data_IF_499091157463
#
_entry.id   IF_499091157463
#
_cell.length_a   1.000
_cell.length_b   1.000
_cell.length_c   1.000
_cell.angle_alpha   90.00
_cell.angle_beta   90.00
_cell.angle_gamma   90.00
#
_symmetry.space_group_name_H-M   'P 1'
#
loop_
_entity.id
_entity.type
_entity.pdbx_description
1 polymer ?
#
# COMPACT_ATOMS: atom_id res chain seq x y z
N UNK A 1 43.65 59.92 52.13
CA UNK A 1 43.71 58.73 52.77
C UNK A 1 42.86 57.60 52.14
N UNK A 2 43.23 57.07 51.05
CA UNK A 2 43.52 55.54 51.83
C UNK A 2 42.18 54.74 52.27
N UNK A 3 42.05 53.57 51.45
CA UNK A 3 41.23 52.12 50.93
C UNK A 3 39.77 52.59 51.03
N UNK A 4 39.69 52.03 49.41
CA UNK A 4 38.46 50.92 50.01
C UNK A 4 38.33 50.62 48.10
N UNK A 5 37.72 49.75 47.35
CA UNK A 5 38.07 49.74 46.04
C UNK A 5 38.95 48.95 45.07
N UNK A 6 39.45 48.10 45.21
CA UNK A 6 39.93 46.59 44.72
C UNK A 6 38.92 45.70 44.86
N UNK A 7 37.97 45.88 44.11
CA UNK A 7 37.28 44.30 44.30
C UNK A 7 36.14 44.49 43.20
N UNK A 8 36.30 44.72 42.04
CA UNK A 8 34.84 44.43 41.45
C UNK A 8 35.14 44.82 39.28
N UNK A 9 35.63 44.08 38.83
CA UNK A 9 35.79 44.06 36.80
C UNK A 9 37.43 43.70 36.65
N UNK A 10 36.79 42.77 35.71
CA UNK A 10 38.03 42.23 34.90
C UNK A 10 38.32 40.57 35.51
N UNK A 11 38.02 40.22 36.26
CA UNK A 11 38.05 38.55 36.19
C UNK A 11 37.17 38.25 34.91
N UNK A 12 37.65 38.57 33.79
CA UNK A 12 36.08 38.15 32.91
C UNK A 12 37.08 37.47 31.62
N UNK A 13 38.42 36.89 31.73
CA UNK A 13 39.52 35.83 31.09
C UNK A 13 40.01 34.47 31.73
N UNK A 14 39.10 33.89 32.81
CA UNK A 14 39.22 32.86 33.32
C UNK A 14 37.83 32.17 33.31
N UNK A 15 37.17 31.89 32.51
CA UNK A 15 35.86 31.13 32.29
C UNK A 15 35.36 31.15 31.47
N UNK A 16 36.58 30.88 30.31
CA UNK A 16 36.64 30.15 29.22
C UNK A 16 37.15 28.57 29.62
N UNK A 17 36.59 27.54 30.04
CA UNK A 17 36.18 26.23 29.65
C UNK A 17 35.79 25.43 30.91
N UNK A 18 34.78 26.07 31.12
CA UNK A 18 33.49 25.01 32.10
C UNK A 18 31.97 25.59 31.55
N UNK A 19 31.38 25.15 31.46
CA UNK A 19 29.82 25.20 31.51
C UNK A 19 29.19 25.89 30.31
N UNK A 20 29.29 25.59 28.75
CA UNK A 20 28.12 25.19 27.51
C UNK A 20 27.84 24.12 27.18
N UNK A 21 27.96 23.50 28.28
CA UNK A 21 27.05 21.81 27.84
C UNK A 21 25.24 22.68 28.41
N UNK A 22 25.09 23.47 27.30
CA UNK A 22 23.57 23.72 27.00
C UNK A 22 23.10 21.85 27.23
N UNK A 23 21.84 21.91 27.82
CA UNK A 23 21.17 21.32 27.45
C UNK A 23 19.83 21.18 27.17
N UNK A 24 19.91 21.92 25.78
CA UNK A 24 19.44 21.62 24.77
C UNK A 24 18.90 20.25 24.68
N UNK A 25 17.71 19.90 25.76
CA UNK A 25 16.45 18.59 25.33
C UNK A 25 15.75 19.77 24.43
N UNK A 26 15.97 19.88 22.74
CA UNK A 26 15.58 20.43 21.51
C UNK A 26 14.00 19.44 21.68
N UNK A 27 13.13 19.91 22.52
CA UNK A 27 11.79 19.32 22.00
C UNK A 27 12.03 18.70 20.84
N UNK A 28 11.68 17.44 20.27
CA UNK A 28 11.68 16.64 19.41
C UNK A 28 10.36 16.93 19.47
N UNK A 29 10.18 17.47 18.20
CA UNK A 29 8.42 17.79 17.53
C UNK A 29 7.92 16.55 17.07
N UNK A 30 7.62 15.84 17.94
CA UNK A 30 6.92 14.89 17.16
C UNK A 30 5.83 14.89 16.51
N UNK A 31 5.65 14.72 15.37
CA UNK A 31 4.46 14.17 14.42
C UNK A 31 3.29 13.20 15.33
N UNK A 32 2.26 14.04 15.76
CA UNK A 32 1.18 13.72 16.58
C UNK A 32 0.51 12.24 16.49
N UNK A 33 1.60 11.38 15.33
CA UNK A 33 1.03 9.85 14.99
C UNK A 33 2.41 9.23 14.79
N UNK A 34 2.30 7.86 15.23
CA UNK A 34 3.09 6.80 15.06
C UNK A 34 2.84 5.73 13.90
N UNK A 35 3.59 4.96 12.95
CA UNK A 35 3.37 3.70 12.53
C UNK A 35 3.07 2.45 13.24
N UNK A 36 1.66 2.07 12.36
CA UNK A 36 1.41 0.97 13.32
C UNK A 36 2.12 -0.33 12.17
N UNK A 37 2.99 -0.92 13.48
CA UNK A 37 3.66 -1.87 13.02
C UNK A 37 3.08 -3.52 12.63
N UNK A 38 2.09 -3.39 12.93
CA UNK A 38 1.38 -4.59 13.08
C UNK A 38 0.89 -4.84 11.62
N UNK A 39 0.45 -3.44 11.16
CA UNK A 39 -0.08 -3.77 9.58
C UNK A 39 0.87 -3.71 9.04
N UNK A 40 2.01 -3.68 8.94
CA UNK A 40 3.62 -2.81 8.01
C UNK A 40 3.35 -1.71 7.17
N UNK A 41 4.03 -1.77 6.48
CA UNK A 41 4.37 -0.83 5.25
C UNK A 41 3.89 -1.78 3.60
N UNK A 42 3.05 -1.48 2.95
CA UNK A 42 2.33 -2.26 1.68
C UNK A 42 3.01 -1.75 0.59
N UNK A 43 3.27 -2.28 -0.24
CA UNK A 43 3.14 -1.95 -1.71
C UNK A 43 1.94 -2.86 -2.31
N UNK A 44 1.33 -2.12 -3.16
CA UNK A 44 0.23 -2.62 -4.22
C UNK A 44 0.66 -2.75 -5.68
N UNK A 45 1.38 -4.36 -5.40
CA UNK A 45 1.47 -4.54 -6.85
C UNK A 45 0.72 -5.09 -7.98
N UNK A 46 0.74 -4.27 -8.80
CA UNK A 46 -0.17 -4.87 -10.22
C UNK A 46 0.28 -5.64 -11.37
N UNK A 47 0.69 -7.02 -11.17
CA UNK A 47 1.94 -7.48 -12.26
C UNK A 47 1.10 -7.10 -13.74
N UNK A 48 1.99 -6.90 -14.75
CA UNK A 48 1.84 -6.63 -16.11
C UNK A 48 1.43 -7.65 -16.99
N UNK A 49 0.40 -7.04 -17.52
CA UNK A 49 -0.83 -7.80 -18.08
C UNK A 49 0.09 -8.57 -19.16
N UNK A 50 0.36 -9.52 -19.34
CA UNK A 50 0.82 -9.96 -20.97
C UNK A 50 -0.02 -10.06 -22.01
N UNK A 51 0.09 -9.03 -22.46
CA UNK A 51 -0.53 -8.97 -23.98
C UNK A 51 -0.21 -10.66 -23.86
N UNK A 52 -1.30 -11.66 -24.33
CA UNK A 52 -1.35 -12.25 -25.51
C UNK A 52 -0.78 -12.09 -26.95
N UNK A 53 0.36 -12.51 -27.10
CA UNK A 53 0.32 -12.24 -28.84
C UNK A 53 -0.81 -12.77 -29.32
N UNK A 54 -0.91 -12.22 -30.27
CA UNK A 54 -2.17 -12.39 -31.36
C UNK A 54 -1.94 -13.71 -31.89
N UNK A 55 -3.14 -14.56 -31.29
CA UNK A 55 -3.18 -15.95 -32.16
C UNK A 55 -3.17 -16.10 -33.66
N UNK A 56 -2.22 -16.44 -33.90
CA UNK A 56 -1.78 -16.27 -35.44
C UNK A 56 -2.29 -17.79 -36.14
N UNK A 57 -3.28 -17.42 -36.51
CA UNK A 57 -4.06 -18.04 -37.26
C UNK A 57 -3.98 -19.49 -37.58
N UNK A 58 -4.20 -20.69 -36.97
CA UNK A 58 -3.89 -22.29 -38.07
C UNK A 58 -4.66 -22.25 -38.64
N UNK A 59 -4.08 -21.86 -39.81
CA UNK A 59 -4.79 -22.23 -41.14
C UNK A 59 -3.38 -22.57 -42.00
N UNK A 60 -2.79 -24.03 -42.07
CA UNK A 60 -2.40 -24.59 -42.65
C UNK A 60 -2.64 -25.97 -42.86
N UNK A 61 -4.15 -26.31 -43.10
CA UNK A 61 -4.36 -28.33 -43.66
C UNK A 61 -4.41 -27.94 -45.10
N UNK A 62 -3.32 -28.15 -45.70
CA UNK A 62 -2.98 -28.90 -47.35
C UNK A 62 -1.77 -29.54 -47.28
N UNK A 63 -2.49 -30.96 -47.49
CA UNK A 63 -1.74 -32.18 -48.41
C UNK A 63 -1.63 -33.41 -46.95
N UNK A 64 -2.14 -34.31 -47.66
CA UNK A 64 -2.30 -35.77 -47.97
C UNK A 64 -3.38 -35.75 -48.80
N UNK A 65 -2.92 -36.51 -49.93
CA UNK A 65 -3.98 -36.91 -51.00
C UNK A 65 -3.67 -38.49 -51.12
N UNK A 66 -4.60 -39.26 -51.64
CA UNK A 66 -4.24 -40.83 -52.25
C UNK A 66 -4.03 -41.74 -50.89
N UNK A 67 -5.12 -42.82 -51.01
CA UNK A 67 -5.93 -43.27 -52.04
C UNK A 67 -6.59 -44.55 -51.27
N UNK A 68 -8.05 -44.85 -51.94
CA UNK A 68 -8.91 -46.00 -52.27
C UNK A 68 -8.70 -47.14 -50.70
N UNK A 69 -9.70 -47.28 -50.08
CA UNK A 69 -10.73 -48.50 -51.32
C UNK A 69 -12.17 -49.27 -50.24
N UNK A 70 -13.29 -49.31 -50.42
CA UNK A 70 -14.17 -49.92 -50.27
C UNK A 70 -14.35 -50.05 -49.06
N UNK A 71 -15.68 -50.12 -48.27
CA UNK A 71 -17.13 -50.96 -48.66
C UNK A 71 -17.58 -51.58 -47.65
N UNK A 72 -18.41 -51.30 -47.04
CA UNK A 72 -19.39 -52.36 -46.40
C UNK A 72 -19.00 -53.45 -45.02
N UNK A 73 -19.43 -53.38 -43.70
CA UNK A 73 -20.46 -53.97 -43.36
C UNK A 73 -21.19 -53.58 -42.51
N UNK A 74 -22.41 -54.22 -41.84
CA UNK A 74 -23.31 -53.68 -40.97
C UNK A 74 -23.22 -55.09 -39.55
N UNK A 75 -23.60 -54.13 -38.40
CA UNK A 75 -24.76 -55.07 -37.50
C UNK A 75 -24.07 -55.51 -35.78
N UNK A 76 -24.29 -54.29 -34.82
CA UNK A 76 -24.90 -54.87 -33.78
C UNK A 76 -24.09 -55.82 -32.90
N UNK A 77 -23.87 -55.26 -31.76
CA UNK A 77 -24.54 -56.11 -30.57
C UNK A 77 -24.76 -55.52 -29.14
N UNK A 78 -26.32 -55.19 -28.63
CA UNK A 78 -26.12 -54.44 -26.99
C UNK A 78 -25.43 -55.68 -26.09
N UNK A 79 -24.87 -54.94 -24.64
CA UNK A 79 -25.42 -55.82 -23.39
C UNK A 79 -24.48 -54.65 -22.32
N UNK A 80 -24.45 -54.31 -21.52
CA UNK A 80 -25.11 -54.49 -20.15
C UNK A 80 -23.84 -54.04 -19.16
N UNK A 81 -24.27 -53.39 -18.16
CA UNK A 81 -24.16 -53.21 -16.88
C UNK A 81 -22.78 -54.49 -16.40
N UNK A 82 -21.92 -53.75 -15.40
CA UNK A 82 -20.98 -53.74 -14.08
C UNK A 82 -20.32 -53.05 -13.35
N UNK A 83 -21.51 -52.44 -12.97
CA UNK A 83 -20.24 -51.18 -11.66
C UNK A 83 -19.43 -51.91 -11.06
N UNK A 84 -18.14 -51.86 -10.95
CA UNK A 84 -16.90 -51.62 -10.09
C UNK A 84 -16.32 -50.41 -9.48
N UNK A 85 -16.63 -50.44 -8.39
CA UNK A 85 -15.64 -49.01 -7.60
C UNK A 85 -14.47 -49.69 -7.21
N UNK A 86 -13.87 -48.84 -8.12
CA UNK A 86 -12.12 -48.85 -7.61
C UNK A 86 -11.60 -47.33 -7.18
N UNK A 87 -11.39 -46.75 -5.76
CA UNK A 87 -11.00 -45.88 -5.01
C UNK A 87 -9.53 -45.34 -5.48
N UNK A 88 -9.15 -44.61 -6.31
CA UNK A 88 -8.30 -44.01 -7.04
C UNK A 88 -7.54 -43.13 -5.93
N UNK A 89 -6.97 -43.50 -4.81
CA UNK A 89 -6.08 -43.41 -3.70
C UNK A 89 -5.60 -41.76 -4.54
N UNK A 90 -6.25 -40.30 -4.18
CA UNK A 90 -5.81 -39.27 -4.10
C UNK A 90 -4.17 -38.91 -3.77
N UNK A 91 -3.66 -39.10 -4.52
CA UNK A 91 -2.15 -38.87 -4.62
C UNK A 91 -2.22 -37.83 -4.14
N UNK A 92 -1.12 -37.35 -3.07
CA UNK A 92 -1.18 -35.78 -2.36
C UNK A 92 -0.69 -34.95 -4.00
N UNK A 93 -0.77 -33.86 -4.55
CA UNK A 93 -0.23 -33.05 -5.37
C UNK A 93 1.71 -32.79 -4.90
N UNK A 94 2.12 -33.68 -5.75
CA UNK A 94 3.69 -33.71 -6.21
C UNK A 94 4.36 -31.89 -5.77
N UNK A 95 4.73 -31.56 -4.28
CA UNK A 95 5.05 -30.39 -4.50
C UNK A 95 5.50 -29.72 -5.62
N UNK A 96 5.39 -29.07 -6.38
CA UNK A 96 6.27 -28.52 -7.26
C UNK A 96 7.61 -28.03 -6.89
N UNK A 97 9.02 -28.70 -7.68
CA UNK A 97 10.40 -28.46 -7.37
C UNK A 97 10.47 -26.86 -7.13
N UNK A 98 11.19 -26.37 -6.08
CA UNK A 98 11.41 -24.97 -6.46
C UNK A 98 11.97 -24.82 -8.16
N UNK A 99 10.78 -23.57 -8.17
CA UNK A 99 12.06 -23.30 -9.68
C UNK A 99 12.87 -22.29 -9.19
N UNK A 100 14.07 -22.46 -9.55
CA UNK A 100 14.98 -22.08 -9.46
C UNK A 100 15.60 -20.72 -9.71
N UNK A 101 14.33 -20.13 -11.03
CA UNK A 101 14.81 -18.64 -11.24
C UNK A 101 13.78 -17.81 -10.51
N UNK A 102 12.84 -18.63 -9.68
CA UNK A 102 11.55 -17.13 -9.13
C UNK A 102 11.66 -17.67 -7.60
N UNK A 103 11.72 -16.86 -6.98
CA UNK A 103 11.20 -16.60 -5.20
C UNK A 103 9.82 -17.06 -5.57
N UNK A 104 9.19 -17.50 -4.80
CA UNK A 104 7.33 -17.13 -4.43
C UNK A 104 7.71 -17.02 -3.13
N UNK A 105 7.49 -15.34 -2.36
CA UNK A 105 7.39 -15.05 -1.31
C UNK A 105 6.06 -16.06 -0.39
N UNK A 106 5.93 -16.31 0.79
CA UNK A 106 4.92 -16.71 1.78
C UNK A 106 3.74 -15.45 1.59
N UNK A 107 2.42 -16.42 1.79
CA UNK A 107 1.50 -15.39 2.21
C UNK A 107 1.10 -14.99 3.89
N UNK A 108 0.80 -14.25 3.95
CA UNK A 108 0.42 -13.56 4.95
C UNK A 108 -0.21 -13.95 6.50
N UNK A 109 -0.76 -15.19 5.56
CA UNK A 109 -2.15 -16.35 6.29
C UNK A 109 -3.09 -16.09 7.11
N UNK A 110 -3.54 -14.36 6.45
CA UNK A 110 -4.94 -14.37 6.85
C UNK A 110 -6.18 -14.84 6.06
N UNK A 111 -5.96 -15.65 5.23
CA UNK A 111 -7.04 -16.71 4.33
C UNK A 111 -6.80 -17.44 4.13
N UNK A 112 -6.90 -18.61 3.49
CA UNK A 112 -6.76 -20.26 3.15
C UNK A 112 -5.64 -19.03 1.67
N UNK A 113 -4.32 -20.62 1.55
CA UNK A 113 -3.90 -19.75 0.58
C UNK A 113 -4.10 -19.70 -0.69
N UNK A 114 -5.18 -20.29 -1.13
CA UNK A 114 -5.99 -19.96 -2.29
C UNK A 114 -6.79 -18.71 -2.72
N UNK A 115 -7.56 -18.50 -1.65
CA UNK A 115 -8.58 -17.12 -1.56
C UNK A 115 -7.85 -15.83 -1.63
N UNK A 116 -8.37 -15.06 -1.58
CA UNK A 116 -7.88 -13.39 -1.74
C UNK A 116 -7.77 -13.26 -0.15
N UNK A 117 -7.48 -12.65 0.18
CA UNK A 117 -7.69 -11.58 1.54
C UNK A 117 -8.53 -10.26 1.59
N UNK A 118 -8.82 -9.72 0.23
CA UNK A 118 -10.04 -8.78 0.07
C UNK A 118 -10.36 -9.36 -1.26
N UNK A 119 -11.95 -9.08 -1.61
CA UNK A 119 -12.94 -9.73 -2.61
C UNK A 119 -14.14 -8.22 -2.72
N UNK A 120 -14.04 -7.50 -1.98
CA UNK A 120 -14.96 -6.40 -2.11
C UNK A 120 -14.63 -5.04 -2.78
N UNK A 121 -13.44 -5.30 -3.84
CA UNK A 121 -13.09 -3.52 -4.61
C UNK A 121 -13.75 -3.74 -5.37
N UNK A 122 -14.84 -2.95 -5.86
CA UNK A 122 -15.50 -2.87 -7.26
C UNK A 122 -14.36 -1.86 -7.89
N UNK A 123 -13.92 -2.77 -9.30
CA UNK A 123 -12.75 -2.09 -9.53
C UNK A 123 -12.92 -0.56 -10.11
N UNK A 124 -14.15 -0.39 -10.30
CA UNK A 124 -14.76 1.09 -11.65
C UNK A 124 -14.44 1.99 -10.18
N UNK A 125 -14.78 2.06 -8.91
CA UNK A 125 -15.13 2.43 -7.86
C UNK A 125 -13.58 3.07 -7.72
N UNK A 126 -12.41 2.12 -7.17
CA UNK A 126 -11.03 2.19 -7.49
C UNK A 126 -10.34 3.15 -8.05
N UNK A 127 -10.86 3.03 -9.31
CA UNK A 127 -10.59 3.76 -10.44
C UNK A 127 -11.14 5.35 -10.28
N UNK A 128 -12.00 5.52 -10.04
CA UNK A 128 -13.04 6.88 -9.45
C UNK A 128 -12.05 7.40 -8.10
N UNK A 129 -11.57 6.66 -7.43
CA UNK A 129 -11.11 7.25 -6.27
C UNK A 129 -9.56 7.32 -6.84
N UNK A 130 -9.07 7.47 -8.11
CA UNK A 130 -7.78 7.82 -8.80
C UNK A 130 -6.81 7.15 -8.41
N UNK A 131 -6.50 5.72 -8.03
CA UNK A 131 -5.88 4.85 -8.22
C UNK A 131 -5.28 3.92 -9.82
N UNK A 132 -3.79 4.66 -10.03
CA UNK A 132 -3.53 4.28 -11.71
C UNK A 132 -3.31 2.24 -12.08
N UNK A 133 -4.84 1.96 -12.03
CA UNK A 133 -5.19 0.98 -12.64
C UNK A 133 -5.50 1.17 -14.02
N UNK A 134 -5.02 0.17 -15.35
CA UNK A 134 -5.53 0.10 -16.47
C UNK A 134 -6.83 -1.21 -15.88
N UNK A 135 -7.93 -0.53 -16.44
CA UNK A 135 -9.29 -1.08 -16.63
C UNK A 135 -9.50 -2.05 -18.67
N UNK A 136 -10.28 -3.03 -18.32
CA UNK A 136 -10.93 -2.75 -19.93
C UNK A 136 -11.99 -2.42 -19.70
N UNK A 137 -12.57 -1.50 -21.22
CA UNK A 137 -14.02 -0.98 -21.27
C UNK A 137 -15.29 -1.56 -20.51
N UNK A 138 -15.32 -3.06 -19.80
CA UNK A 138 -16.64 -3.28 -19.50
C UNK A 138 -16.12 -3.06 -17.41
N UNK A 139 -15.43 -2.39 -17.05
CA UNK A 139 -14.38 -2.00 -15.74
C UNK A 139 -15.96 -2.16 -14.98
N UNK A 140 -17.30 -2.05 -14.85
CA UNK A 140 -18.05 -2.50 -13.80
C UNK A 140 -18.40 -3.73 -13.81
N UNK A 141 -17.88 -4.78 -14.19
CA UNK A 141 -18.14 -6.51 -14.48
C UNK A 141 -16.99 -6.62 -13.68
N UNK A 142 -16.22 -5.78 -12.74
CA UNK A 142 -15.05 -6.67 -12.17
C UNK A 142 -14.48 -6.05 -11.04
N UNK A 143 -13.77 -7.00 -9.89
CA UNK A 143 -13.09 -6.59 -9.18
C UNK A 143 -11.72 -6.50 -9.02
N UNK A 144 -11.20 -5.64 -7.86
CA UNK A 144 -10.03 -5.57 -7.68
C UNK A 144 -9.77 -6.99 -6.60
N UNK A 145 -9.03 -8.06 -6.17
CA UNK A 145 -8.62 -8.95 -5.76
C UNK A 145 -7.53 -8.69 -5.36
N UNK A 146 -7.27 -8.66 -3.90
CA UNK A 146 -5.97 -8.49 -3.29
C UNK A 146 -5.27 -9.93 -2.28
N UNK A 147 -4.50 -10.23 -2.43
CA UNK A 147 -3.84 -11.39 -1.31
C UNK A 147 -2.72 -10.51 -0.80
N UNK A 148 -2.27 -10.59 0.60
CA UNK A 148 -0.62 -10.52 1.08
C UNK A 148 0.21 -11.29 1.21
N UNK A 149 1.76 -10.88 1.08
CA UNK A 149 2.55 -11.30 1.07
C UNK A 149 3.60 -10.94 1.47
N UNK A 150 4.89 -11.69 2.43
CA UNK A 150 5.95 -10.82 2.46
C UNK A 150 6.68 -10.18 1.60
N UNK A 151 7.48 -9.17 2.21
CA UNK A 151 8.34 -8.48 1.24
C UNK A 151 9.27 -10.22 0.51
N UNK A 152 9.68 -9.50 -1.19
CA UNK A 152 10.76 -10.86 -1.19
C UNK A 152 12.42 -10.31 -0.70
N UNK A 153 12.77 -11.74 -0.36
CA UNK A 153 14.10 -11.67 0.01
C UNK A 153 14.98 -11.40 -0.94
N UNK A 154 14.72 -11.52 -2.32
CA UNK A 154 15.49 -11.24 -3.60
C UNK A 154 16.07 -9.52 -3.58
N UNK A 155 14.74 -8.85 -2.92
CA UNK A 155 14.65 -7.18 -2.99
C UNK A 155 15.65 -6.77 -2.04
N UNK A 156 15.92 -5.52 -2.43
CA UNK A 156 16.34 -4.47 -1.01
C UNK A 156 15.31 -3.82 -0.84
N UNK A 157 15.11 -3.65 0.58
CA UNK A 157 13.73 -2.88 1.25
C UNK A 157 13.53 -1.42 0.86
N UNK A 158 14.77 -1.10 0.91
CA UNK A 158 15.03 0.81 0.81
C UNK A 158 15.27 0.82 -0.33
N UNK A 159 15.37 0.51 -1.66
CA UNK A 159 15.30 0.68 -2.77
C UNK A 159 13.58 0.97 -3.22
N UNK A 160 12.74 -0.24 -2.92
CA UNK A 160 11.51 -0.74 -3.20
C UNK A 160 11.19 0.82 -2.30
N UNK A 161 11.03 1.32 -0.65
CA UNK A 161 10.59 2.01 0.13
C UNK A 161 10.72 3.45 -0.45
N UNK A 162 12.34 3.82 -0.95
CA UNK A 162 12.89 5.19 -0.82
C UNK A 162 11.68 5.76 -2.16
N UNK A 163 11.60 5.06 -3.47
CA UNK A 163 10.74 5.57 -3.97
C UNK A 163 9.07 6.00 -3.66
N UNK A 164 8.77 5.66 -2.09
CA UNK A 164 7.44 6.43 -1.60
C UNK A 164 8.01 7.32 -0.94
N UNK A 165 9.29 6.96 -0.06
CA UNK A 165 8.90 7.51 0.82
C UNK A 165 9.51 9.29 0.53
N UNK A 166 10.61 8.90 -0.41
CA UNK A 166 11.31 10.25 -0.66
C UNK A 166 10.23 10.92 -2.01
N UNK A 167 9.67 9.64 -2.54
CA UNK A 167 9.10 10.44 -4.01
C UNK A 167 8.03 11.11 -3.25
N UNK A 168 7.13 10.93 -2.10
CA UNK A 168 6.30 11.93 -1.48
C UNK A 168 7.11 13.07 -0.06
N UNK A 169 8.26 12.71 -0.18
CA UNK A 169 9.38 14.18 0.69
C UNK A 169 8.66 13.30 2.33
N UNK A 170 8.17 12.30 2.54
CA UNK A 170 8.23 12.03 3.50
C UNK A 170 9.24 11.60 4.80
N UNK A 171 10.11 11.56 4.17
CA UNK A 171 11.40 11.54 4.95
C UNK A 171 12.05 13.38 5.23
N UNK A 172 11.19 14.31 5.19
CA UNK A 172 11.47 15.37 5.46
C UNK A 172 10.13 15.99 7.19
N UNK A 173 9.41 14.60 6.85
CA UNK A 173 8.43 14.93 8.34
C UNK A 173 9.16 14.72 9.23
N UNK A 174 9.13 15.12 10.91
CA UNK A 174 9.05 15.01 11.97
C UNK A 174 10.13 13.64 12.39
N UNK A 175 8.72 12.34 12.08
CA UNK A 175 9.34 11.20 12.10
C UNK A 175 9.48 10.40 11.13
N UNK A 176 10.42 11.02 10.08
CA UNK A 176 10.63 11.05 8.54
C UNK A 176 12.00 9.54 8.65
N UNK A 177 12.80 10.44 9.53
CA UNK A 177 13.98 9.28 9.85
C UNK A 177 13.57 7.84 10.15
N UNK A 178 12.54 8.02 11.27
CA UNK A 178 12.01 6.52 11.85
C UNK A 178 11.69 6.24 10.88
N UNK A 179 10.45 6.38 10.04
CA UNK A 179 9.63 6.34 8.96
C UNK A 179 10.77 5.13 8.23
N UNK A 180 11.93 6.18 7.44
CA UNK A 180 12.50 6.05 6.89
C UNK A 180 13.62 4.27 7.35
N UNK A 181 14.08 4.15 8.50
CA UNK A 181 14.54 3.06 8.81
C UNK A 181 13.65 2.01 8.84
N UNK A 182 12.27 2.15 9.92
CA UNK A 182 11.63 1.48 9.38
C UNK A 182 11.42 0.63 8.14
N UNK A 183 11.45 1.19 7.03
CA UNK A 183 11.23 0.37 5.65
C UNK A 183 12.53 0.55 5.04
N UNK A 184 13.33 0.19 5.93
CA UNK A 184 14.67 -0.75 5.17
C UNK A 184 14.53 -1.90 5.61
N UNK A 185 13.75 -2.09 6.82
CA UNK A 185 13.78 -3.94 7.12
C UNK A 185 12.31 -4.41 6.32
N UNK A 186 13.12 -5.84 5.61
CA UNK A 186 11.78 -6.42 5.18
C UNK A 186 10.86 -6.76 5.83
N UNK A 187 10.70 -7.08 7.21
CA UNK A 187 9.72 -7.57 8.11
C UNK A 187 8.75 -6.66 8.46
N UNK A 188 9.12 -5.35 7.76
CA UNK A 188 8.23 -4.56 8.24
C UNK A 188 7.66 -4.37 6.83
N UNK A 189 7.86 -4.79 5.91
CA UNK A 189 6.93 -4.84 4.49
C UNK A 189 6.02 -5.79 4.05
N UNK A 190 5.61 -5.48 3.18
CA UNK A 190 4.10 -6.37 2.73
C UNK A 190 3.83 -6.09 1.06
N UNK A 191 3.50 -7.16 0.57
CA UNK A 191 3.16 -6.64 -0.93
C UNK A 191 1.65 -7.24 -0.69
N UNK A 192 0.78 -6.36 -1.46
CA UNK A 192 -0.28 -6.65 -1.52
C UNK A 192 -0.70 -7.04 -3.24
N UNK A 193 -0.34 -8.47 -3.42
CA UNK A 193 -0.96 -8.82 -4.89
C UNK A 193 -1.90 -8.30 -4.89
N UNK A 194 -2.15 -7.56 -6.39
CA UNK A 194 -3.42 -7.26 -7.06
C UNK A 194 -3.80 -8.03 -8.37
N UNK A 195 -5.03 -8.11 -8.21
CA UNK A 195 -5.35 -9.22 -9.34
C UNK A 195 -6.77 -8.16 -10.09
N UNK A 196 -6.96 -8.01 -11.07
CA UNK A 196 -8.20 -7.48 -11.47
C UNK A 196 -9.25 -9.09 -12.22
N UNK A 197 -9.87 -9.47 -11.79
CA UNK A 197 -11.09 -10.60 -12.55
C UNK A 197 -12.40 -10.01 -12.17
N UNK A 198 -12.94 -10.63 -12.95
CA UNK A 198 -14.68 -10.47 -13.01
C UNK A 198 -15.63 -10.47 -11.99
N UNK A 199 -15.92 -9.99 -11.43
CA UNK A 199 -16.85 -9.95 -9.83
C UNK A 199 -17.61 -11.37 -9.33
N UNK A 200 -17.92 -12.00 -10.33
CA UNK A 200 -18.41 -13.44 -10.68
C UNK A 200 -17.09 -14.39 -10.26
N UNK A 201 -15.87 -14.61 -10.33
CA UNK A 201 -14.84 -15.20 -10.19
C UNK A 201 -14.74 -15.78 -8.78
N UNK A 202 -14.93 -17.47 -8.52
CA UNK A 202 -15.02 -17.51 -7.66
C UNK A 202 -13.50 -18.64 -7.52
N UNK A 203 -12.85 -18.26 -6.58
CA UNK A 203 -11.23 -18.91 -5.80
C UNK A 203 -11.46 -20.19 -5.27
N UNK A 204 -10.72 -21.20 -5.58
CA UNK A 204 -10.80 -22.18 -4.18
C UNK A 204 -9.44 -22.97 -5.03
N UNK A 205 -9.53 -23.93 -4.58
CA UNK A 205 -7.85 -25.13 -4.57
C UNK A 205 -7.58 -25.40 -6.35
N UNK A 206 -9.27 -25.43 -7.13
CA UNK A 206 -8.66 -26.05 -8.45
C UNK A 206 -8.34 -25.07 -9.46
N UNK A 207 -8.80 -23.17 -8.66
CA UNK A 207 -8.51 -22.10 -9.11
C UNK A 207 -8.29 -21.26 -8.40
N UNK A 208 -7.04 -21.59 -7.84
CA UNK A 208 -6.27 -20.63 -6.82
C UNK A 208 -6.18 -19.04 -7.57
N UNK A 209 -6.30 -18.08 -6.41
CA UNK A 209 -5.77 -17.00 -6.40
C UNK A 209 -3.67 -17.29 -6.86
N UNK A 210 -3.82 -16.50 -7.74
CA UNK A 210 -2.07 -16.32 -8.11
C UNK A 210 -1.31 -15.81 -7.00
N UNK A 211 -0.12 -17.21 -7.29
CA UNK A 211 0.60 -17.16 -6.10
C UNK A 211 1.93 -15.69 -6.38
N UNK A 212 2.29 -15.49 -5.83
CA UNK A 212 3.51 -13.97 -5.73
C UNK A 212 4.42 -14.31 -6.34
N UNK A 213 5.34 -14.15 -7.61
CA UNK A 213 6.24 -14.63 -8.19
C UNK A 213 7.19 -13.63 -8.15
N UNK A 214 8.74 -13.77 -8.09
CA UNK A 214 9.70 -12.77 -8.34
C UNK A 214 10.90 -13.40 -9.33
N UNK A 215 11.19 -12.88 -10.03
CA UNK A 215 12.20 -13.43 -11.21
C UNK A 215 13.66 -13.39 -10.51
N UNK A 216 14.41 -13.80 -10.00
CA UNK A 216 15.14 -13.95 -8.97
C UNK A 216 16.89 -13.41 -10.06
N UNK A 217 16.65 -14.38 -11.15
CA UNK A 217 18.06 -13.90 -12.02
C UNK A 217 17.81 -13.03 -12.98
N UNK A 218 16.58 -12.28 -12.97
CA UNK A 218 16.41 -11.22 -14.00
C UNK A 218 16.75 -9.76 -12.69
N UNK A 219 18.31 -8.70 -13.42
CA UNK A 219 18.32 -7.72 -12.42
C UNK A 219 17.73 -6.14 -12.79
N UNK A 220 16.69 -6.56 -13.64
CA UNK A 220 15.47 -5.29 -13.58
C UNK A 220 13.95 -5.90 -12.81
N UNK A 221 14.17 -7.11 -12.13
CA UNK A 221 13.26 -7.43 -11.63
C UNK A 221 12.43 -6.57 -10.27
N UNK A 222 13.48 -5.62 -9.45
CA UNK A 222 13.16 -4.84 -7.95
C UNK A 222 12.85 -3.47 -8.92
N UNK A 223 13.04 -3.24 -10.32
CA UNK A 223 12.50 -2.53 -10.99
C UNK A 223 11.35 -2.10 -11.34
N UNK A 224 11.51 -3.41 -11.97
CA UNK A 224 10.22 -3.63 -12.49
C UNK A 224 8.88 -3.84 -11.61
N UNK A 225 9.39 -4.33 -10.57
CA UNK A 225 8.22 -4.37 -9.21
C UNK A 225 8.13 -3.02 -9.13
N UNK A 226 9.24 -1.95 -8.67
CA UNK A 226 8.68 -0.58 -8.23
C UNK A 226 7.69 0.11 -9.55
N UNK A 227 7.78 -0.27 -10.83
CA UNK A 227 7.26 0.04 -11.79
C UNK A 227 5.85 0.37 -11.98
N UNK A 228 5.82 -1.49 -11.18
CA UNK A 228 4.08 -1.93 -11.21
C UNK A 228 3.67 -1.74 -9.91
N UNK A 229 4.22 -1.37 -8.67
CA UNK A 229 3.59 -0.57 -7.54
C UNK A 229 2.59 0.69 -7.96
N UNK A 230 1.23 0.24 -7.98
CA UNK A 230 0.21 1.10 -8.30
C UNK A 230 -0.10 1.93 -7.75
N UNK A 231 -0.16 1.35 -6.07
CA UNK A 231 -0.15 2.55 -4.50
C UNK A 231 0.76 1.58 -3.34
N UNK A 232 0.79 2.54 -2.41
CA UNK A 232 1.50 2.40 -1.65
C UNK A 232 0.52 2.52 -0.15
N UNK A 233 0.54 1.58 1.19
CA UNK A 233 -0.33 1.82 2.23
C UNK A 233 0.44 2.02 3.34
N UNK A 234 0.57 2.95 3.90
CA UNK A 234 1.27 3.59 5.27
C UNK A 234 0.38 2.90 6.54
N UNK A 235 0.36 2.53 7.24
CA UNK A 235 -0.94 2.47 8.64
C UNK A 235 -0.19 3.68 9.80
N UNK A 236 -1.39 4.31 10.19
CA UNK A 236 -1.00 5.29 11.22
C UNK A 236 -1.76 4.68 12.77
N UNK A 237 -1.25 4.86 13.79
CA UNK A 237 -1.79 5.13 15.32
C UNK A 237 -1.88 6.72 15.37
N UNK A 238 -2.32 7.08 16.71
CA UNK A 238 -2.54 8.72 17.09
C UNK A 238 -0.86 8.31 18.26
N UNK A 239 -0.24 9.22 18.20
CA UNK A 239 0.91 9.39 18.93
C UNK A 239 0.08 9.99 20.58
N UNK A 240 1.20 9.09 21.25
CA UNK A 240 1.00 9.35 22.72
C UNK A 240 1.82 10.81 22.73
N UNK A 241 1.81 12.01 22.85
CA UNK A 241 2.32 13.06 23.37
C UNK A 241 1.50 14.05 24.31
N UNK A 242 1.53 13.76 25.29
CA UNK A 242 1.71 15.06 26.31
C UNK A 242 0.47 16.26 27.02
N UNK A 243 0.14 15.58 27.84
CA UNK A 243 -0.30 16.39 29.27
C UNK A 243 -0.69 18.22 28.74
N UNK A 244 -0.68 18.36 27.38
CA UNK A 244 -1.19 20.19 27.31
C UNK A 244 -2.69 19.97 26.49
N UNK A 245 -3.19 20.96 26.61
CA UNK A 245 -4.74 21.18 26.35
C UNK A 245 -4.37 21.97 24.80
N UNK A 246 -3.93 21.72 24.14
CA UNK A 246 -3.93 22.22 22.77
C UNK A 246 -4.96 20.88 21.31
N UNK A 247 -5.44 21.88 20.56
CA UNK A 247 -5.96 21.13 19.53
C UNK A 247 -5.31 20.01 19.04
N UNK A 248 -3.99 20.23 18.82
CA UNK A 248 -3.10 19.59 18.29
C UNK A 248 -3.15 18.34 19.46
N UNK A 249 -2.83 18.72 20.74
CA UNK A 249 -3.14 17.73 21.75
C UNK A 249 -3.59 16.58 21.78
N UNK A 250 -4.93 17.30 21.35
CA UNK A 250 -6.40 16.39 21.60
C UNK A 250 -6.07 15.29 20.55
N UNK A 251 -5.59 15.35 18.91
CA UNK A 251 -5.51 14.35 18.46
C UNK A 251 -3.45 13.72 18.90
N UNK A 252 -3.07 14.07 19.49
CA UNK A 252 -1.84 13.10 20.31
C UNK A 252 -2.89 12.55 21.30
N UNK A 253 -3.68 12.56 21.98
CA UNK A 253 -4.70 12.15 23.04
C UNK A 253 -4.18 10.26 22.50
N UNK A 254 -3.29 9.16 22.90
CA UNK A 254 -3.41 7.65 23.12
C UNK A 254 -5.20 7.25 22.90
N UNK A 255 -4.82 6.38 22.69
CA UNK A 255 -6.39 5.14 23.22
C UNK A 255 -5.90 4.34 23.85
N UNK A 256 -6.40 4.85 24.89
CA UNK A 256 -6.27 4.35 26.25
C UNK A 256 -6.77 2.84 26.84
N UNK A 257 -7.70 2.45 26.18
CA UNK A 257 -7.94 0.88 25.61
C UNK A 257 -9.48 0.95 27.06
N UNK A 258 -9.34 1.96 27.51
CA UNK A 258 -10.42 2.47 28.29
C UNK A 258 -12.07 3.00 27.67
N UNK A 259 -11.50 2.75 26.39
CA UNK A 259 -12.36 3.39 25.29
C UNK A 259 -14.01 2.09 25.73
N UNK A 260 -15.11 2.53 26.08
CA UNK A 260 -15.77 1.48 26.73
C UNK A 260 -16.91 0.75 25.22
N UNK A 261 -16.46 1.60 24.20
CA UNK A 261 -17.58 0.79 23.37
C UNK A 261 -16.20 0.76 21.68
N UNK A 262 -16.41 -0.03 21.36
CA UNK A 262 -15.59 -0.03 20.11
C UNK A 262 -15.81 0.82 19.11
N UNK A 263 -16.77 1.95 19.27
CA UNK A 263 -17.10 2.75 18.34
C UNK A 263 -16.00 4.11 18.73
N UNK A 264 -15.88 4.45 19.95
CA UNK A 264 -14.56 4.96 20.71
C UNK A 264 -13.60 5.10 20.29
N UNK A 265 -12.91 3.24 20.60
CA UNK A 265 -11.97 2.86 19.84
C UNK A 265 -11.89 3.19 18.27
N UNK A 266 -13.08 3.46 17.52
CA UNK A 266 -12.82 3.89 15.84
C UNK A 266 -12.41 5.53 15.51
N UNK A 267 -13.59 5.82 16.51
CA UNK A 267 -13.12 7.63 16.49
C UNK A 267 -11.68 8.08 17.20
N UNK A 268 -11.32 7.35 18.12
CA UNK A 268 -9.93 7.16 18.44
C UNK A 268 -8.50 7.27 17.39
N UNK A 269 -8.60 5.80 16.44
CA UNK A 269 -8.03 5.68 15.77
C UNK A 269 -8.15 6.84 14.73
N UNK A 270 -8.61 6.98 14.46
CA UNK A 270 -8.47 8.12 13.38
C UNK A 270 -7.84 9.01 13.65
N UNK A 271 -7.97 9.78 14.72
CA UNK A 271 -6.55 11.12 15.28
C UNK A 271 -5.55 10.50 14.15
N UNK A 272 -5.00 9.47 14.26
CA UNK A 272 -3.69 9.05 13.96
C UNK A 272 -3.50 9.49 12.35
N UNK A 273 -4.39 9.57 11.88
CA UNK A 273 -4.10 10.03 10.10
C UNK A 273 -4.78 11.16 10.22
N UNK A 274 -5.48 12.20 10.97
CA UNK A 274 -5.93 13.49 11.11
C UNK A 274 -4.60 13.99 11.76
N UNK A 275 -3.35 13.60 12.35
CA UNK A 275 -2.34 14.22 12.57
C UNK A 275 -1.37 14.17 11.91
N UNK A 276 -1.38 12.83 11.18
CA UNK A 276 -0.51 12.80 9.78
C UNK A 276 -0.88 13.72 8.41
N UNK A 277 -1.80 13.74 8.44
CA UNK A 277 -2.17 14.87 7.47
C UNK A 277 -2.39 16.40 7.76
N UNK A 278 -2.35 16.73 9.49
CA UNK A 278 -1.82 18.22 9.73
C UNK A 278 -0.35 18.21 9.16
N UNK A 279 0.55 17.29 9.83
CA UNK A 279 1.84 17.36 9.56
C UNK A 279 2.04 17.97 8.31
N UNK A 280 1.55 16.40 7.13
CA UNK A 280 2.21 17.29 5.67
C UNK A 280 1.30 18.15 5.07
N UNK A 281 0.17 18.64 5.67
CA UNK A 281 0.05 20.07 5.03
C UNK A 281 1.01 20.90 5.40
N UNK A 282 1.44 21.48 7.11
CA UNK A 282 2.22 22.22 7.41
C UNK A 282 3.10 21.97 6.61
N UNK A 283 4.26 20.74 6.79
CA UNK A 283 5.50 20.35 6.18
C UNK A 283 5.44 21.22 4.73
N UNK A 284 4.65 20.70 3.62
CA UNK A 284 4.58 21.05 2.42
C UNK A 284 4.35 22.46 2.23
N UNK A 285 3.22 23.34 3.23
CA UNK A 285 2.91 24.48 2.57
C UNK A 285 4.52 25.14 2.88
N UNK A 286 5.51 25.04 3.63
CA UNK A 286 6.45 25.39 4.25
C UNK A 286 7.65 25.25 3.49
N UNK A 287 7.55 24.30 2.42
CA UNK A 287 8.93 23.36 1.92
C UNK A 287 8.46 23.04 0.27
N UNK A 288 7.39 23.15 -0.26
CA UNK A 288 7.16 23.11 -1.10
C UNK A 288 6.27 23.74 -2.37
N UNK A 289 6.41 24.20 -3.47
CA UNK A 289 5.92 24.89 -4.03
C UNK A 289 4.43 24.81 -4.35
N UNK A 290 3.41 26.13 -3.60
CA UNK A 290 2.33 25.86 -3.76
C UNK A 290 1.51 26.15 -4.96
N UNK A 291 0.64 25.59 -6.17
CA UNK A 291 -0.06 25.07 -7.38
C UNK A 291 -1.71 25.73 -7.11
N UNK A 292 -1.80 26.61 -7.90
CA UNK A 292 -3.55 27.50 -7.82
C UNK A 292 -4.14 26.05 -8.86
N UNK A 293 -4.63 25.02 -8.21
CA UNK A 293 -5.67 24.43 -8.92
C UNK A 293 -6.54 24.95 -9.89
N UNK A 294 -6.83 24.24 -11.10
CA UNK A 294 -7.92 24.85 -11.93
C UNK A 294 -9.28 24.18 -11.90
N UNK A 295 -9.90 24.80 -10.90
CA UNK A 295 -11.24 24.66 -10.35
C UNK A 295 -11.62 23.68 -9.70
N UNK A 296 -10.40 23.30 -8.79
CA UNK A 296 -10.39 21.90 -7.60
C UNK A 296 -10.65 22.70 -6.19
N UNK A 297 -11.37 22.83 -5.55
CA UNK A 297 -11.30 23.22 -4.13
C UNK A 297 -11.07 22.26 -3.20
N UNK A 298 -11.32 20.46 -3.42
CA UNK A 298 -11.03 19.86 -2.24
C UNK A 298 -10.08 19.54 -2.02
N UNK A 299 -8.70 19.98 -2.72
CA UNK A 299 -7.24 19.59 -2.48
C UNK A 299 -6.70 20.98 -2.62
N UNK A 300 -5.69 20.41 -1.86
CA UNK A 300 -4.29 21.18 -1.85
C UNK A 300 -3.19 20.48 -3.07
N UNK A 301 -2.53 21.34 -3.83
CA UNK A 301 -1.19 20.49 -4.51
C UNK A 301 -0.23 21.50 -4.05
N UNK A 302 0.78 20.85 -4.03
CA UNK A 302 2.11 20.97 -4.22
C UNK A 302 3.14 20.69 -4.89
N UNK A 303 4.19 21.16 -5.62
CA UNK A 303 4.88 20.79 -6.59
C UNK A 303 6.18 21.19 -6.10
N UNK A 304 7.37 20.30 -6.59
CA UNK A 304 8.69 20.14 -6.43
C UNK A 304 9.62 19.94 -7.85
N UNK A 305 10.23 20.85 -7.78
CA UNK A 305 11.54 20.10 -9.02
C UNK A 305 12.21 19.33 -9.08
N UNK A 306 12.44 18.38 -9.90
CA UNK A 306 13.24 17.19 -9.88
C UNK A 306 14.46 17.38 -11.13
N UNK A 307 15.38 18.18 -10.69
CA UNK A 307 16.17 18.85 -11.69
C UNK A 307 17.34 17.62 -12.51
N UNK A 308 17.64 16.70 -11.90
CA UNK A 308 18.04 15.56 -11.68
C UNK A 308 17.27 14.35 -12.50
N UNK A 309 16.60 14.43 -12.85
CA UNK A 309 15.51 13.05 -12.73
C UNK A 309 15.83 12.68 -14.26
N UNK A 310 15.62 11.12 -14.54
CA UNK A 310 15.91 11.41 -15.83
C UNK A 310 14.94 11.00 -16.83
N UNK A 311 13.78 11.13 -16.34
CA UNK A 311 12.21 11.25 -17.08
C UNK A 311 11.44 12.39 -16.42
N UNK A 312 11.38 12.54 -15.26
CA UNK A 312 10.40 13.83 -14.49
C UNK A 312 11.47 15.06 -14.23
N UNK A 313 9.99 16.30 -14.55
CA UNK A 313 10.94 17.43 -14.39
C UNK A 313 10.08 18.60 -12.86
N UNK A 314 9.37 17.88 -12.83
CA UNK A 314 8.24 18.15 -11.67
C UNK A 314 7.83 17.09 -11.32
N UNK A 315 7.39 17.20 -10.20
CA UNK A 315 6.50 16.18 -9.59
C UNK A 315 5.51 17.14 -8.86
N UNK A 316 3.80 16.57 -8.67
CA UNK A 316 2.94 16.97 -7.93
C UNK A 316 2.53 16.05 -6.87
N UNK A 317 2.15 16.94 -6.03
CA UNK A 317 1.51 16.11 -4.94
C UNK A 317 -0.18 16.75 -4.78
N UNK A 318 -0.92 15.72 -4.63
CA UNK A 318 -2.24 16.21 -4.52
C UNK A 318 -2.91 15.53 -3.08
N UNK A 319 -3.67 16.63 -2.11
CA UNK A 319 -4.02 16.02 -1.00
C UNK A 319 -5.15 16.81 -0.65
N UNK A 320 -5.69 15.73 -0.44
CA UNK A 320 -7.47 15.85 -0.02
C UNK A 320 -7.15 17.00 1.47
N UNK A 321 -8.64 17.92 1.26
CA UNK A 321 -8.49 19.03 2.24
C UNK A 321 -8.92 18.77 3.77
N UNK A 322 -9.13 16.81 3.63
CA UNK A 322 -10.03 16.72 4.78
C UNK A 322 -9.56 15.16 4.52
N UNK A 323 -8.81 14.14 5.68
CA UNK A 323 -9.17 13.12 5.46
C UNK A 323 -10.76 12.70 5.11
N UNK A 324 -10.81 10.96 5.01
CA UNK A 324 -12.05 10.58 5.38
C UNK A 324 -12.23 9.81 6.36
N UNK A 325 -13.13 9.91 7.33
CA UNK A 325 -13.29 9.43 8.90
C UNK A 325 -14.92 8.81 8.58
N UNK A 326 -14.73 6.86 9.10
CA UNK A 326 -15.81 6.57 9.00
C UNK A 326 -16.41 6.52 9.99
N UNK A 327 -17.98 6.72 9.77
CA UNK A 327 -19.09 6.63 10.86
C UNK A 327 -19.31 5.01 10.96
N UNK A 328 -19.49 4.37 10.13
CA UNK A 328 -19.91 3.23 9.63
C UNK A 328 -18.49 1.97 9.30
N UNK A 329 -17.34 2.36 10.25
CA UNK A 329 -16.49 1.68 9.95
C UNK A 329 -16.59 0.16 9.81
N UNK A 330 -17.29 -0.53 10.73
CA UNK A 330 -17.87 -2.14 10.11
C UNK A 330 -17.97 -2.87 8.92
N UNK A 331 -18.39 -1.54 7.91
CA UNK A 331 -18.75 -2.16 6.81
C UNK A 331 -17.88 -1.71 5.81
N UNK A 332 -16.81 -1.08 6.14
CA UNK A 332 -15.59 -0.62 5.31
C UNK A 332 -14.96 -1.71 4.77
N UNK A 333 -14.36 -1.92 3.74
CA UNK A 333 -13.74 -2.73 3.17
C UNK A 333 -12.43 -3.34 4.05
N UNK A 334 -12.11 -3.98 4.87
CA UNK A 334 -11.05 -4.70 5.32
C UNK A 334 -9.83 -4.98 4.92
N UNK A 335 -8.95 -3.79 5.61
CA UNK A 335 -7.56 -3.88 4.76
C UNK A 335 -6.32 -4.70 5.58
N UNK A 336 -6.91 -5.42 6.00
CA UNK A 336 -5.88 -7.11 6.75
C UNK A 336 -7.13 -7.55 7.79
N UNK A 337 -7.26 -9.14 7.55
CA UNK A 337 -8.10 -10.12 8.60
C UNK A 337 -9.32 -9.76 8.51
N UNK A 338 -10.41 -9.84 7.29
CA UNK A 338 -11.86 -10.48 7.53
C UNK A 338 -12.70 -10.27 8.99
N UNK A 339 -12.05 -10.76 10.11
CA UNK A 339 -12.43 -10.85 11.28
C UNK A 339 -12.46 -10.23 12.57
N UNK A 340 -11.28 -9.11 12.58
CA UNK A 340 -11.06 -8.13 13.66
C UNK A 340 -10.35 -6.92 13.26
N UNK A 341 -10.01 -6.45 11.74
CA UNK A 341 -9.66 -5.57 11.51
C UNK A 341 -10.31 -4.27 10.29
N UNK A 342 -10.34 -2.99 10.91
CA UNK A 342 -11.74 -2.58 9.93
C UNK A 342 -10.89 -0.90 10.28
N UNK A 343 -10.91 -0.62 8.68
CA UNK A 343 -10.53 0.54 8.48
C UNK A 343 -11.49 1.87 8.79
N UNK A 344 -10.62 3.05 9.89
CA UNK A 344 -11.61 4.02 10.53
C UNK A 344 -11.18 5.28 10.28
N UNK A 345 -10.38 5.61 9.25
CA UNK A 345 -9.59 6.72 8.72
C UNK A 345 -9.06 6.62 7.40
N UNK A 346 -8.74 7.53 6.41
CA UNK A 346 -8.14 7.28 5.06
C UNK A 346 -7.86 8.68 4.43
N UNK A 347 -6.52 8.63 4.01
CA UNK A 347 -6.13 9.98 3.50
C UNK A 347 -5.40 9.57 2.42
N UNK A 348 -5.78 9.70 0.31
CA UNK A 348 -5.32 9.18 -0.38
C UNK A 348 -4.50 10.48 -0.72
N UNK A 349 -3.15 10.52 -0.17
CA UNK A 349 -1.89 10.90 -1.23
C UNK A 349 -2.04 10.81 -2.50
N UNK A 350 -1.89 11.87 -3.95
CA UNK A 350 -1.70 11.54 -5.29
C UNK A 350 -0.42 12.01 -5.37
N UNK A 351 0.73 10.82 -6.19
CA UNK A 351 1.57 12.03 -6.63
C UNK A 351 1.39 11.80 -8.51
N UNK A 352 1.73 12.86 -8.81
CA UNK A 352 1.91 13.31 -10.59
C UNK A 352 3.21 13.31 -10.60
N UNK A 353 3.90 12.49 -11.56
CA UNK A 353 5.06 13.05 -12.23
C UNK A 353 5.36 13.18 -13.67
N UNK A 354 5.77 14.58 -13.86
CA UNK A 354 5.25 15.45 -15.05
C UNK A 354 7.13 15.15 -15.63
N UNK A 355 7.16 15.13 -17.55
CA UNK A 355 8.00 15.59 -18.07
C UNK A 355 7.80 16.59 -18.86
N UNK A 356 9.36 17.41 -19.21
CA UNK A 356 8.73 18.59 -19.67
C UNK A 356 8.51 18.40 -21.36
N UNK A 357 7.47 18.70 -22.18
CA UNK A 357 6.97 18.53 -23.40
C UNK A 357 8.28 19.01 -24.64
N UNK A 358 8.40 18.28 -25.63
CA UNK A 358 9.54 18.52 -26.34
C UNK A 358 9.44 20.73 -27.23
N UNK A 359 10.19 20.83 -27.18
CA UNK A 359 10.25 22.40 -27.18
C UNK A 359 9.45 23.42 -26.67
N UNK A 360 8.93 22.75 -25.01
CA UNK A 360 8.20 23.94 -24.30
C UNK A 360 9.67 24.66 -24.01
N UNK A 361 9.54 25.99 -23.64
CA UNK A 361 9.82 26.88 -22.54
C UNK A 361 10.07 26.95 -21.12
N UNK A 362 10.53 25.95 -19.88
CA UNK A 362 10.03 26.22 -18.87
C UNK A 362 10.23 27.95 -18.33
N UNK A 363 9.11 28.34 -17.91
CA UNK A 363 9.49 29.71 -17.18
C UNK A 363 9.94 29.39 -15.57
N UNK A 364 10.37 30.31 -14.74
CA UNK A 364 10.56 30.23 -13.25
C UNK A 364 9.33 29.80 -12.33
N UNK A 365 7.93 30.06 -12.85
CA UNK A 365 6.82 30.02 -12.05
C UNK A 365 6.28 28.92 -13.23
N UNK A 366 5.67 28.29 -12.26
CA UNK A 366 4.63 26.83 -13.27
C UNK A 366 3.23 27.60 -13.32
N UNK A 367 2.80 27.10 -14.19
CA UNK A 367 1.30 27.67 -15.00
C UNK A 367 0.06 26.72 -13.61
N UNK A 368 -1.16 27.59 -13.72
CA UNK A 368 -1.66 26.74 -12.49
C UNK A 368 -2.13 25.49 -13.45
N UNK A 369 -2.26 24.86 -12.33
CA UNK A 369 -2.22 22.72 -11.95
C UNK A 369 -3.25 22.71 -13.35
N UNK A 370 -2.82 21.64 -14.31
CA UNK A 370 -4.15 21.52 -15.07
C UNK A 370 -4.98 22.08 -16.12
N UNK A 371 -4.30 23.72 -16.14
CA UNK A 371 -3.88 24.24 -16.88
C UNK A 371 -4.02 24.01 -18.50
N UNK A 372 -4.14 24.88 -19.66
CA UNK A 372 -3.89 24.74 -21.18
C UNK A 372 -2.25 24.75 -21.53
N UNK A 373 -1.87 26.06 -20.30
CA UNK A 373 -0.51 26.27 -20.61
C UNK A 373 0.53 25.07 -19.50
N UNK A 374 -0.45 24.49 -18.82
CA UNK A 374 0.80 23.64 -17.69
C UNK A 374 0.92 22.41 -19.00
N UNK A 375 -0.81 22.09 -19.77
CA UNK A 375 -0.91 21.00 -20.40
C UNK A 375 0.09 21.29 -21.54
N UNK A 376 0.64 22.12 -22.38
CA UNK A 376 1.56 22.94 -23.42
C UNK A 376 3.34 22.31 -22.63
N UNK A 377 3.08 22.75 -21.25
CA UNK A 377 4.58 22.55 -20.89
C UNK A 377 5.10 21.19 -20.51
N UNK A 378 3.99 20.56 -19.97
CA UNK A 378 4.30 19.10 -19.14
C UNK A 378 3.04 18.02 -19.55
N UNK A 379 3.91 17.09 -19.60
CA UNK A 379 3.21 15.71 -19.63
C UNK A 379 3.45 15.08 -18.68
N UNK A 380 2.35 14.34 -18.08
CA UNK A 380 2.31 13.23 -17.02
C UNK A 380 3.18 12.34 -17.37
N UNK A 381 3.98 11.23 -17.07
CA UNK A 381 4.82 10.32 -16.99
C UNK A 381 4.66 8.95 -16.45
N UNK A 382 4.26 9.25 -15.33
CA UNK A 382 3.69 8.43 -13.98
C UNK A 382 2.72 8.95 -12.87
N UNK A 383 2.21 8.07 -12.08
CA UNK A 383 0.84 8.11 -10.97
C UNK A 383 1.38 7.28 -10.03
N UNK A 384 1.10 7.62 -8.58
CA UNK A 384 1.06 6.46 -7.81
C UNK A 384 0.03 7.62 -6.43
N UNK A 385 -0.62 6.56 -6.26
CA UNK A 385 -1.49 6.73 -4.76
C UNK A 385 -0.99 6.01 -3.11
N UNK A 386 -0.91 7.11 -2.50
CA UNK A 386 0.11 6.97 -1.27
C UNK A 386 -1.21 6.53 -0.25
N UNK A 387 -1.58 5.55 0.49
CA UNK A 387 -2.82 5.37 1.14
C UNK A 387 -2.20 5.88 2.75
N UNK A 388 -2.67 6.33 2.99
CA UNK A 388 -2.83 6.55 5.23
C UNK A 388 -3.68 6.33 5.44
N UNK A 389 -3.62 5.03 6.11
CA UNK A 389 -4.76 4.76 6.93
C UNK A 389 -4.82 4.23 8.51
N UNK A 390 -5.72 4.63 9.35
CA UNK A 390 -6.10 3.96 10.51
C UNK A 390 -7.57 3.11 10.31
N UNK A 391 -7.01 2.13 11.77
CA UNK A 391 -7.32 0.80 11.53
C UNK A 391 -7.76 0.71 13.13
N UNK A 392 -9.00 -0.05 13.21
CA UNK A 392 -9.14 -0.53 14.69
C UNK A 392 -9.28 -2.21 14.68
N UNK A 393 -8.84 -2.20 15.78
CA UNK A 393 -8.17 -4.29 16.09
C UNK A 393 -9.42 -4.19 16.90
N UNK A 394 -10.03 -5.68 16.63
CA UNK A 394 -10.94 -5.95 17.65
C UNK A 394 -10.48 -7.25 18.29
N UNK A 395 -10.17 -7.14 19.44
CA UNK A 395 -10.02 -8.49 19.76
C UNK A 395 -10.59 -9.59 19.10
N UNK A 396 -10.24 -10.89 18.21
CA UNK A 396 -11.29 -12.31 18.63
C UNK A 396 -11.54 -12.55 19.73
N UNK A 397 -12.92 -12.60 19.98
CA UNK A 397 -13.36 -13.23 20.61
C UNK A 397 -13.14 -14.74 21.01
N UNK A 398 -12.45 -15.14 21.83
CA UNK A 398 -12.03 -16.54 22.14
C UNK A 398 -13.37 -16.99 23.07
N UNK A 399 -13.87 -17.49 22.01
CA UNK A 399 -15.45 -18.23 22.55
C UNK A 399 -14.96 -19.13 22.85
N UNK A 400 -14.51 -19.82 24.13
CA UNK A 400 -14.24 -21.31 24.40
C UNK A 400 -14.80 -22.26 24.25
N UNK A 401 -14.43 -22.67 23.55
CA UNK A 401 -14.88 -24.19 23.11
C UNK A 401 -14.81 -25.03 24.54
N UNK A 402 -15.26 -24.88 25.54
CA UNK A 402 -16.15 -25.57 26.67
C UNK A 402 -17.35 -26.42 26.21
N UNK A 403 -16.66 -26.94 25.10
CA UNK A 403 -17.87 -28.34 24.25
C UNK A 403 -18.18 -29.79 25.77
N UNK A 404 -18.88 -29.24 26.70
CA UNK A 404 -19.39 -30.69 27.31
C UNK A 404 -18.65 -31.49 27.53
N UNK A 405 -17.89 -31.72 28.75
CA UNK A 405 -17.79 -33.16 29.36
C UNK A 405 -17.96 -32.54 31.00
N UNK A 406 -19.21 -33.48 31.31
CA UNK A 406 -19.84 -34.11 31.86
C UNK A 406 -21.46 -33.70 32.16
N UNK A 407 -22.21 -34.79 31.57
CA UNK A 407 -23.32 -35.80 31.89
C UNK A 407 -23.04 -37.03 31.88
N UNK A 408 -22.33 -37.61 32.69
CA UNK A 408 -22.77 -39.15 32.76
C UNK A 408 -21.60 -39.29 34.44
N UNK A 409 -22.55 -39.38 35.53
CA UNK A 409 -22.56 -39.90 36.51
C UNK A 409 -24.09 -40.11 37.13
N UNK A 410 -24.92 -41.26 36.39
CA UNK A 410 -25.64 -42.16 37.16
C UNK A 410 -25.21 -43.33 37.24
N UNK A 411 -24.90 -43.46 38.91
CA UNK A 411 -25.09 -44.90 39.53
C UNK A 411 -24.69 -44.82 41.06
#
# INVERSE_FOLDING_TARGET
MKKFLIAAFALVLISGAAAFQSYGYAAQVHGGWHIDSDMKFNFGYLPPVKEKAPEAAEKDKKNVKNAATSEKDKKNVKNADAAEKDKKAEQPAAVPEPDKNFETPADLGFTSPFLPDITNIALDDFIKLGFPVTAPAAKGKYNLFIKLFNFPAAFKPELSSAHVIKGYQLDKLANGKVLTEYASDSKNLAVKLCLTAKSDTVFSAQNPFPAFKVNTVDKDAQNAFIENTVFSSLYVTPAAYAKDETAEAELAKPCTGDETSANELAQCSTRGVQAFHAEIIKMFSEKLIALTPAGDDKHYYYGYKTPNGPRSVLSVIKIPRKPLVFENWREMPMPQDPAGIFLSGLLLIYRYDYAKNEGAILTDSIPAFGSTEFKEQFTKVNDHVLEIASVVKLKKNTVSEKKEEKTADTK
#
